data_IF_372453381716
#
_entry.id   IF_372453381716
#
_cell.length_a   1.000
_cell.length_b   1.000
_cell.length_c   1.000
_cell.angle_alpha   90.00
_cell.angle_beta   90.00
_cell.angle_gamma   90.00
#
_symmetry.space_group_name_H-M   'P 1'
#
loop_
_entity.id
_entity.type
_entity.pdbx_description
1 polymer ?
#
# COMPACT_ATOMS: atom_id res chain seq x y z
N UNK A 1 -24.71 -48.36 -8.45
CA UNK A 1 -24.24 -47.62 -7.45
C UNK A 1 -24.38 -46.05 -7.60
N UNK A 2 -25.22 -45.41 -7.60
CA UNK A 2 -25.56 -44.18 -7.85
C UNK A 2 -24.28 -43.35 -6.96
N UNK A 3 -23.48 -42.86 -7.59
CA UNK A 3 -22.54 -41.84 -7.03
C UNK A 3 -23.26 -40.20 -6.92
N UNK A 4 -23.84 -39.99 -5.98
CA UNK A 4 -24.33 -39.07 -5.65
C UNK A 4 -23.55 -38.43 -5.83
N UNK A 5 -23.96 -36.63 -6.75
CA UNK A 5 -23.04 -35.87 -7.28
C UNK A 5 -22.96 -34.77 -6.37
N UNK A 6 -22.54 -34.86 -5.32
CA UNK A 6 -22.20 -34.19 -4.14
C UNK A 6 -21.45 -32.87 -5.23
N UNK A 7 -21.98 -31.31 -4.99
CA UNK A 7 -21.59 -30.76 -5.61
C UNK A 7 -20.44 -30.16 -4.68
N UNK A 8 -18.88 -29.93 -5.50
CA UNK A 8 -17.61 -29.70 -4.56
C UNK A 8 -17.74 -28.58 -4.35
N UNK A 9 -17.72 -28.45 -3.45
CA UNK A 9 -17.71 -26.49 -2.46
C UNK A 9 -16.29 -25.99 -2.93
N UNK A 10 -16.18 -25.10 -3.38
CA UNK A 10 -14.87 -24.46 -3.43
C UNK A 10 -14.86 -23.20 -2.48
N UNK A 11 -13.94 -23.26 -1.70
CA UNK A 11 -13.92 -22.25 -1.04
C UNK A 11 -13.15 -20.99 -1.42
N UNK A 12 -13.17 -19.91 -1.21
CA UNK A 12 -12.49 -18.32 -1.39
C UNK A 12 -12.29 -17.45 -0.61
N UNK A 13 -11.36 -17.27 -0.31
CA UNK A 13 -11.02 -16.09 0.83
C UNK A 13 -10.21 -14.99 0.05
N UNK A 14 -10.43 -13.63 0.28
CA UNK A 14 -10.07 -12.62 -0.44
C UNK A 14 -9.83 -11.55 0.54
N UNK A 15 -9.04 -10.46 0.41
CA UNK A 15 -8.69 -9.13 1.10
C UNK A 15 -7.71 -8.35 0.44
N UNK A 16 -8.21 -7.00 0.30
CA UNK A 16 -7.03 -6.07 0.36
C UNK A 16 -6.07 -5.62 1.52
N UNK A 17 -4.79 -5.72 1.30
CA UNK A 17 -4.14 -5.51 2.04
C UNK A 17 -3.78 -4.25 2.77
N UNK A 18 -4.18 -4.56 4.31
CA UNK A 18 -4.07 -2.98 4.93
C UNK A 18 -2.48 -2.39 4.97
N UNK A 19 -2.72 -1.43 5.71
CA UNK A 19 -1.45 -0.07 5.16
C UNK A 19 -0.68 -0.82 6.35
N UNK A 20 0.50 -1.24 5.66
CA UNK A 20 2.01 -1.80 6.60
C UNK A 20 3.19 -1.78 5.71
N UNK A 21 4.23 -2.31 6.44
CA UNK A 21 5.46 -1.65 6.00
C UNK A 21 6.51 -3.31 5.35
N UNK A 22 7.26 -3.12 5.23
CA UNK A 22 7.99 -4.57 4.70
C UNK A 22 9.34 -4.11 4.30
N UNK A 23 10.45 -4.94 5.21
CA UNK A 23 12.15 -5.31 4.68
C UNK A 23 12.17 -5.99 3.36
N UNK A 24 13.07 -6.27 2.68
CA UNK A 24 13.87 -6.96 2.08
C UNK A 24 13.34 -8.69 3.00
N UNK A 25 13.92 -8.89 3.97
CA UNK A 25 13.67 -10.16 4.67
C UNK A 25 12.27 -10.32 5.06
N UNK A 26 11.38 -9.26 5.04
CA UNK A 26 9.82 -9.47 5.82
C UNK A 26 9.26 -10.31 4.29
N UNK A 27 9.94 -9.69 3.21
CA UNK A 27 9.25 -10.27 1.97
C UNK A 27 9.60 -11.70 1.59
N UNK A 28 11.29 -11.91 2.10
CA UNK A 28 11.55 -13.40 1.77
C UNK A 28 11.13 -14.50 2.93
N UNK A 29 10.82 -14.22 4.10
CA UNK A 29 9.79 -14.91 5.09
C UNK A 29 8.79 -15.00 4.55
N UNK A 30 7.61 -14.23 4.16
CA UNK A 30 6.52 -14.51 3.89
C UNK A 30 6.30 -15.11 2.56
N UNK A 31 7.53 -15.22 1.70
CA UNK A 31 7.40 -16.15 0.33
C UNK A 31 7.81 -17.66 0.88
N UNK A 32 9.20 -17.90 1.78
CA UNK A 32 9.18 -19.34 2.49
C UNK A 32 8.07 -19.66 3.14
N UNK A 33 7.23 -19.33 3.62
CA UNK A 33 5.98 -19.31 4.53
C UNK A 33 4.85 -19.93 3.34
N UNK A 34 4.96 -19.13 2.47
CA UNK A 34 3.67 -19.30 1.26
C UNK A 34 4.75 -20.68 0.33
N UNK A 35 5.61 -20.62 0.38
CA UNK A 35 6.36 -22.15 0.04
C UNK A 35 5.98 -23.33 0.87
N UNK A 36 5.96 -23.44 2.40
CA UNK A 36 5.26 -24.17 2.59
C UNK A 36 4.24 -24.43 2.33
N UNK A 37 3.19 -23.52 2.38
CA UNK A 37 1.69 -23.84 2.50
C UNK A 37 1.55 -24.66 0.62
N UNK A 38 2.64 -23.80 -0.46
CA UNK A 38 2.58 -24.35 -1.74
C UNK A 38 2.90 -25.74 -1.52
N UNK A 39 3.89 -26.41 -0.39
CA UNK A 39 4.51 -27.66 -0.45
C UNK A 39 3.10 -28.70 0.03
N UNK A 40 2.62 -28.06 1.26
CA UNK A 40 1.36 -28.96 1.59
C UNK A 40 -0.10 -28.97 0.85
N UNK A 41 0.40 -28.23 -0.30
CA UNK A 41 -0.94 -28.27 -1.18
C UNK A 41 -0.24 -29.13 -2.41
N UNK A 42 0.76 -29.34 -2.24
CA UNK A 42 1.25 -30.64 -3.71
C UNK A 42 1.17 -32.03 -2.80
N UNK A 43 1.53 -32.03 -1.62
CA UNK A 43 1.50 -33.47 -1.25
C UNK A 43 -0.14 -33.70 -0.84
N UNK A 44 -1.00 -32.87 -0.80
CA UNK A 44 -2.69 -33.04 -1.05
C UNK A 44 -2.98 -33.63 -2.63
N UNK A 45 -2.01 -32.78 -3.71
CA UNK A 45 -2.85 -33.47 -4.64
C UNK A 45 -1.94 -34.80 -5.35
N UNK A 46 -1.12 -34.93 -5.17
CA UNK A 46 -0.38 -36.28 -5.16
C UNK A 46 -1.02 -37.43 -3.90
N UNK A 47 -1.87 -37.21 -3.09
CA UNK A 47 -2.23 -37.90 -2.20
C UNK A 47 -3.68 -38.53 -3.21
N UNK A 48 -4.10 -37.24 -4.20
CA UNK A 48 -4.95 -37.78 -5.12
C UNK A 48 -4.71 -38.14 -6.43
N UNK A 49 -3.81 -38.12 -6.99
CA UNK A 49 -3.10 -38.75 -7.87
C UNK A 49 -3.55 -40.06 -8.18
N UNK A 50 -4.75 -40.14 -8.86
CA UNK A 50 -4.72 -41.46 -9.01
C UNK A 50 -4.30 -42.03 -10.61
N UNK A 51 -3.38 -43.15 -10.80
CA UNK A 51 -2.16 -43.32 -11.44
C UNK A 51 -3.23 -44.48 -13.19
N UNK A 52 -3.72 -43.55 -13.95
CA UNK A 52 -4.14 -44.25 -15.19
C UNK A 52 -3.11 -45.65 -15.36
N UNK A 53 -3.85 -47.21 -15.28
CA UNK A 53 -2.38 -48.29 -15.62
C UNK A 53 -1.09 -48.05 -16.28
N UNK A 54 -0.48 -47.33 -15.53
CA UNK A 54 0.72 -46.84 -15.75
C UNK A 54 2.06 -47.48 -15.26
N UNK A 55 2.98 -48.30 -15.57
CA UNK A 55 4.31 -48.92 -14.82
C UNK A 55 5.12 -47.84 -13.74
N UNK A 56 4.87 -48.49 -12.32
CA UNK A 56 5.33 -47.65 -11.23
C UNK A 56 6.32 -46.62 -11.17
N UNK A 57 7.20 -46.92 -12.40
CA UNK A 57 8.30 -46.10 -12.13
C UNK A 57 7.86 -44.77 -12.97
N UNK A 58 6.81 -44.59 -13.97
CA UNK A 58 6.62 -43.62 -14.75
C UNK A 58 5.83 -42.65 -13.58
N UNK A 59 5.01 -43.50 -12.64
CA UNK A 59 4.07 -43.17 -11.84
C UNK A 59 5.11 -42.27 -10.55
N UNK A 60 5.99 -42.77 -10.43
CA UNK A 60 6.87 -41.86 -9.34
C UNK A 60 7.85 -40.77 -9.74
N UNK A 61 7.93 -41.03 -11.27
CA UNK A 61 8.56 -39.60 -11.94
C UNK A 61 7.13 -38.90 -12.27
N UNK A 62 5.76 -38.73 -12.53
CA UNK A 62 4.95 -38.04 -12.55
C UNK A 62 4.67 -37.27 -11.22
N UNK A 63 4.99 -37.75 -10.27
CA UNK A 63 4.84 -36.98 -8.49
C UNK A 63 5.72 -36.14 -8.64
N UNK A 64 7.24 -36.67 -8.87
CA UNK A 64 7.82 -36.14 -8.57
C UNK A 64 8.23 -34.59 -9.54
N UNK A 65 7.92 -34.55 -10.82
CA UNK A 65 8.08 -33.55 -12.09
C UNK A 65 5.96 -32.66 -10.85
N UNK A 66 4.86 -33.21 -10.58
CA UNK A 66 3.68 -32.57 -10.17
C UNK A 66 4.60 -31.57 -8.49
N UNK A 67 5.40 -32.68 -7.55
CA UNK A 67 6.22 -31.83 -7.07
C UNK A 67 6.95 -30.60 -7.22
N UNK A 68 8.13 -30.86 -8.42
CA UNK A 68 8.61 -29.43 -8.80
C UNK A 68 7.92 -28.49 -9.02
N UNK A 69 6.72 -28.35 -9.81
CA UNK A 69 5.73 -27.87 -10.14
C UNK A 69 5.01 -26.83 -9.24
N UNK A 70 5.05 -27.55 -8.07
CA UNK A 70 4.40 -26.44 -6.37
C UNK A 70 5.53 -25.42 -6.13
N UNK A 71 6.74 -25.59 -6.57
CA UNK A 71 8.16 -24.43 -6.30
C UNK A 71 7.85 -22.91 -6.37
N UNK A 72 7.25 -22.10 -6.02
CA UNK A 72 6.93 -20.98 -6.04
C UNK A 72 7.94 -19.94 -7.15
N UNK A 73 7.53 -19.54 -7.86
CA UNK A 73 8.22 -18.04 -8.53
C UNK A 73 7.47 -17.13 -8.28
N UNK A 74 8.49 -16.45 -7.71
CA UNK A 74 8.68 -14.84 -7.14
C UNK A 74 9.13 -13.68 -8.39
N UNK A 75 7.88 -12.93 -8.89
CA UNK A 75 8.20 -11.75 -9.17
C UNK A 75 8.50 -10.35 -9.09
N UNK A 76 9.93 -9.84 -8.48
CA UNK A 76 9.80 -8.62 -8.49
C UNK A 76 10.02 -7.67 -8.94
N UNK A 77 9.43 -6.45 -9.63
CA UNK A 77 9.65 -5.75 -10.28
C UNK A 77 9.87 -4.61 -9.41
N UNK A 78 11.10 -3.59 -10.00
CA UNK A 78 11.30 -2.22 -9.73
C UNK A 78 10.97 -1.23 -9.83
N UNK A 79 11.39 0.21 -9.34
CA UNK A 79 10.67 1.63 -9.87
C UNK A 79 11.44 1.76 -11.29
N UNK A 80 12.51 1.36 -11.85
CA UNK A 80 13.60 1.42 -12.67
C UNK A 80 13.23 0.62 -13.80
N UNK A 81 12.01 -0.16 -13.80
CA UNK A 81 11.76 -1.26 -14.52
C UNK A 81 12.42 -2.89 -14.71
N UNK A 82 13.37 -2.68 -13.74
CA UNK A 82 14.20 -3.73 -13.41
C UNK A 82 13.20 -4.82 -12.91
N UNK A 83 13.43 -6.20 -13.52
CA UNK A 83 12.14 -7.62 -12.76
C UNK A 83 13.20 -8.46 -12.78
N UNK A 84 13.33 -8.91 -11.59
CA UNK A 84 14.20 -10.23 -11.48
C UNK A 84 12.64 -11.52 -11.07
N UNK A 85 12.73 -12.91 -11.80
CA UNK A 85 11.49 -13.37 -11.50
C UNK A 85 12.72 -14.69 -11.38
N UNK A 86 12.16 -15.36 -10.49
CA UNK A 86 12.65 -17.13 -10.42
C UNK A 86 12.14 -17.63 -8.76
N UNK A 87 12.74 -18.48 -8.33
CA UNK A 87 12.63 -19.14 -6.85
C UNK A 87 13.33 -18.31 -5.80
N UNK A 88 12.57 -18.16 -4.52
CA UNK A 88 13.37 -17.53 -3.66
C UNK A 88 14.70 -17.31 -3.01
N UNK A 89 15.04 -18.08 -3.42
CA UNK A 89 16.52 -17.67 -3.13
C UNK A 89 17.43 -17.09 -4.25
N UNK A 90 16.81 -17.62 -5.51
CA UNK A 90 17.53 -16.65 -6.84
C UNK A 90 17.13 -15.43 -6.86
N UNK A 91 16.16 -15.33 -6.69
CA UNK A 91 15.11 -13.77 -6.66
C UNK A 91 16.12 -13.04 -5.35
N UNK A 92 15.58 -13.28 -4.05
CA UNK A 92 16.17 -12.50 -2.31
C UNK A 92 18.00 -12.45 -2.51
N UNK A 93 18.80 -13.64 -3.26
CA UNK A 93 19.74 -13.63 -3.34
C UNK A 93 20.95 -12.87 -4.11
N UNK A 94 19.93 -12.52 -5.17
CA UNK A 94 20.65 -11.40 -6.44
C UNK A 94 21.26 -10.53 -6.15
N UNK A 95 22.33 -10.05 -6.78
CA UNK A 95 22.58 -8.93 -6.65
C UNK A 95 22.22 -7.97 -7.30
N UNK A 96 21.07 -8.32 -8.49
CA UNK A 96 20.15 -7.31 -9.17
C UNK A 96 19.02 -7.08 -8.37
N UNK A 97 18.80 -7.29 -7.26
CA UNK A 97 17.52 -7.17 -6.30
C UNK A 97 17.33 -5.51 -6.45
N UNK A 98 15.96 -5.32 -6.88
CA UNK A 98 16.21 -3.71 -6.73
C UNK A 98 16.22 -3.10 -5.34
N UNK A 99 16.89 -1.91 -5.47
CA UNK A 99 16.72 -0.94 -4.11
C UNK A 99 15.43 -0.73 -3.75
N UNK A 100 15.05 -0.31 -4.83
CA UNK A 100 13.22 0.31 -4.93
C UNK A 100 12.08 -1.06 -5.52
N UNK A 101 11.81 -1.37 -4.45
CA UNK A 101 10.45 -2.50 -4.95
C UNK A 101 9.55 -1.52 -5.50
N UNK A 102 8.78 -2.08 -7.01
CA UNK A 102 7.46 -1.61 -7.43
C UNK A 102 6.61 -2.16 -6.68
N UNK A 103 6.75 -3.76 -7.20
CA UNK A 103 5.58 -4.93 -7.08
C UNK A 103 6.44 -6.12 -6.67
N UNK A 104 5.98 -6.77 -6.16
CA UNK A 104 5.89 -8.13 -5.67
C UNK A 104 4.34 -8.68 -6.10
N UNK A 105 4.66 -10.29 -6.87
CA UNK A 105 3.42 -10.89 -7.51
C UNK A 105 4.12 -12.47 -7.11
N UNK A 106 3.12 -13.13 -6.52
CA UNK A 106 3.58 -14.89 -6.42
C UNK A 106 1.98 -15.54 -6.73
N UNK A 107 2.56 -16.64 -7.46
CA UNK A 107 0.44 -17.31 -8.03
C UNK A 107 1.39 -18.11 -8.00
N UNK A 108 0.89 -19.44 -6.92
CA UNK A 108 0.81 -20.75 -6.78
C UNK A 108 0.39 -21.55 -8.37
N UNK A 109 -0.42 -21.27 -9.45
CA UNK A 109 -1.20 -22.13 -10.00
C UNK A 109 -0.13 -21.75 -11.32
N UNK A 110 0.38 -20.15 -11.95
CA UNK A 110 0.63 -19.94 -13.01
C UNK A 110 1.97 -20.95 -13.63
N UNK A 111 2.40 -21.42 -13.25
CA UNK A 111 3.99 -22.50 -13.73
C UNK A 111 3.00 -24.10 -13.76
N UNK A 112 2.19 -24.24 -13.29
CA UNK A 112 1.54 -25.99 -12.75
C UNK A 112 0.67 -25.53 -14.27
N UNK A 113 -0.18 -24.77 -14.55
CA UNK A 113 -1.03 -24.49 -15.16
C UNK A 113 -0.51 -24.14 -17.11
N UNK A 114 0.90 -23.74 -16.75
CA UNK A 114 1.27 -23.36 -17.98
C UNK A 114 2.57 -24.11 -18.69
N UNK A 115 3.05 -25.21 -17.76
CA UNK A 115 4.15 -25.77 -17.88
C UNK A 115 3.86 -27.37 -18.14
N UNK A 116 2.69 -27.58 -17.19
CA UNK A 116 2.07 -29.04 -16.63
C UNK A 116 0.76 -29.27 -17.21
N UNK A 117 -0.13 -27.98 -17.69
CA UNK A 117 -1.61 -28.14 -18.15
C UNK A 117 -2.06 -28.72 -16.64
N UNK A 118 -2.04 -28.47 -15.65
CA UNK A 118 -2.49 -29.26 -14.27
C UNK A 118 -3.11 -27.99 -13.41
N UNK A 119 -4.06 -27.82 -13.31
CA UNK A 119 -4.72 -27.47 -11.99
C UNK A 119 -5.01 -27.37 -10.73
N UNK A 120 -4.02 -26.99 -9.79
CA UNK A 120 -4.13 -27.66 -8.72
C UNK A 120 -5.87 -26.88 -7.70
N UNK A 121 -6.04 -28.10 -7.00
CA UNK A 121 -7.03 -28.17 -6.31
C UNK A 121 -6.96 -26.78 -4.95
N UNK A 122 -5.85 -26.54 -4.65
CA UNK A 122 -5.51 -26.08 -3.31
C UNK A 122 -4.79 -24.48 -4.16
N UNK A 123 -5.01 -23.28 -3.82
CA UNK A 123 -3.94 -22.35 -4.77
C UNK A 123 -3.96 -20.89 -4.33
N UNK A 124 -3.20 -19.95 -4.50
CA UNK A 124 -2.99 -18.58 -3.86
C UNK A 124 -2.52 -17.53 -4.60
N UNK A 125 -2.88 -16.49 -4.55
CA UNK A 125 -2.10 -15.12 -5.35
C UNK A 125 -2.13 -14.29 -4.43
N UNK A 126 -0.74 -14.06 -3.94
CA UNK A 126 -0.57 -12.54 -3.64
C UNK A 126 -0.04 -11.55 -4.68
N UNK A 127 -0.30 -10.33 -4.21
CA UNK A 127 0.10 -9.35 -4.98
C UNK A 127 0.32 -8.18 -3.73
N UNK A 128 1.89 -7.58 -3.97
CA UNK A 128 1.98 -6.21 -2.74
C UNK A 128 1.95 -5.63 -4.40
N UNK A 129 1.89 -4.01 -3.69
CA UNK A 129 2.08 -3.23 -4.75
C UNK A 129 2.77 -1.74 -3.79
N UNK A 130 3.76 -1.90 -4.10
CA UNK A 130 4.26 -0.39 -3.25
C UNK A 130 4.82 0.59 -4.15
N UNK A 131 3.85 0.80 -5.61
CA UNK A 131 4.09 2.10 -5.75
C UNK A 131 3.63 3.09 -5.10
N UNK A 132 4.82 4.35 -4.98
CA UNK A 132 3.90 5.44 -4.45
C UNK A 132 2.56 6.17 -5.28
N UNK A 133 2.07 7.18 -4.63
CA UNK A 133 0.80 8.10 -5.24
C UNK A 133 1.47 9.00 -6.20
N UNK A 134 1.07 9.40 -7.02
CA UNK A 134 1.49 11.01 -8.45
C UNK A 134 1.78 11.97 -7.37
N UNK A 135 3.02 12.43 -7.67
CA UNK A 135 2.86 13.72 -6.98
C UNK A 135 2.05 14.51 -7.70
N UNK A 136 1.23 15.51 -6.51
CA UNK A 136 0.16 16.97 -7.42
C UNK A 136 -0.54 16.92 -8.62
N UNK A 137 -1.09 15.13 -8.40
CA UNK A 137 -1.94 14.93 -9.53
C UNK A 137 -3.13 15.90 -9.15
N UNK A 138 -3.38 16.72 -9.59
CA UNK A 138 -4.52 18.17 -9.40
C UNK A 138 -6.00 17.31 -10.02
N UNK A 139 -6.32 16.51 -11.03
CA UNK A 139 -7.28 15.61 -11.47
C UNK A 139 -7.93 14.70 -10.65
N UNK A 140 -6.85 14.04 -9.49
CA UNK A 140 -7.62 13.17 -8.98
C UNK A 140 -8.59 13.97 -7.81
N UNK A 141 -9.85 13.93 -7.49
CA UNK A 141 -10.49 14.28 -6.33
C UNK A 141 -9.97 13.18 -5.06
N UNK A 142 -9.31 14.63 -4.37
CA UNK A 142 -8.53 13.96 -2.96
C UNK A 142 -9.45 13.28 -2.30
N UNK A 143 -11.07 13.47 -2.37
CA UNK A 143 -11.62 12.13 -1.30
C UNK A 143 -11.44 11.15 -1.57
N UNK A 144 -10.85 10.33 -3.22
CA UNK A 144 -11.16 8.92 -3.50
C UNK A 144 -10.17 8.40 -2.70
N UNK A 145 -10.10 6.86 -2.17
CA UNK A 145 -9.14 6.05 -1.34
C UNK A 145 -7.74 6.17 -2.62
N UNK A 146 -6.77 6.43 -2.03
CA UNK A 146 -5.57 5.88 -3.14
C UNK A 146 -5.59 4.66 -3.68
N UNK A 147 -5.57 3.91 -4.67
CA UNK A 147 -5.68 2.89 -5.54
C UNK A 147 -4.52 1.95 -4.45
N UNK A 148 -5.31 0.83 -4.34
CA UNK A 148 -4.44 0.00 -3.56
C UNK A 148 -4.59 -1.64 -4.58
N UNK A 149 -3.49 -2.00 -5.08
CA UNK A 149 -3.65 -3.44 -6.37
C UNK A 149 -3.61 -4.39 -5.19
N UNK A 150 -2.65 -4.31 -4.03
CA UNK A 150 -2.30 -4.91 -3.15
C UNK A 150 -3.62 -6.14 -2.50
N UNK A 151 -3.53 -7.31 -2.67
CA UNK A 151 -4.63 -8.16 -1.92
C UNK A 151 -3.89 -9.78 -1.76
N UNK A 152 -4.74 -10.22 -1.39
CA UNK A 152 -4.28 -11.71 -1.11
C UNK A 152 -5.70 -12.47 -1.71
N UNK A 153 -5.41 -13.37 -2.18
CA UNK A 153 -6.57 -14.69 -3.15
C UNK A 153 -5.73 -15.84 -2.53
N UNK A 154 -6.91 -16.42 -2.06
CA UNK A 154 -6.51 -18.25 -1.17
C UNK A 154 -7.88 -19.11 -1.97
N UNK A 155 -7.49 -19.94 -2.33
CA UNK A 155 -8.78 -20.65 -3.10
C UNK A 155 -8.96 -22.16 -3.03
N UNK A 156 -9.53 -22.85 -2.61
CA UNK A 156 -9.03 -24.36 -2.49
C UNK A 156 -10.26 -25.43 -2.25
N UNK A 157 -10.20 -26.45 -2.30
CA UNK A 157 -11.36 -27.71 -2.38
C UNK A 157 -11.30 -27.82 -0.56
N UNK A 158 -9.85 -27.89 0.01
CA UNK A 158 -9.71 -27.83 1.44
C UNK A 158 -9.95 -26.48 2.10
N UNK A 159 -11.18 -26.76 3.22
CA UNK A 159 -11.50 -25.28 3.79
C UNK A 159 -10.75 -25.21 4.54
N UNK A 160 -10.09 -26.20 5.41
CA UNK A 160 -8.99 -26.34 6.63
C UNK A 160 -7.61 -25.11 5.81
N UNK A 161 -7.26 -26.30 4.70
CA UNK A 161 -6.14 -25.58 4.20
C UNK A 161 -6.48 -24.10 3.75
N UNK A 162 -7.32 -23.64 3.01
CA UNK A 162 -7.99 -22.32 2.77
C UNK A 162 -7.67 -21.35 3.75
N UNK A 163 -8.74 -21.65 5.04
CA UNK A 163 -8.20 -21.03 5.80
C UNK A 163 -7.31 -20.84 6.92
N UNK A 164 -6.12 -21.79 6.77
CA UNK A 164 -4.84 -21.95 7.39
C UNK A 164 -4.30 -21.04 6.79
N UNK A 165 -3.89 -21.28 5.56
CA UNK A 165 -3.09 -20.07 4.64
C UNK A 165 -3.21 -18.65 4.43
N UNK A 166 -4.25 -18.47 4.58
CA UNK A 166 -5.29 -17.11 4.89
C UNK A 166 -4.55 -16.63 5.99
N UNK A 167 -5.52 -17.28 7.29
CA UNK A 167 -4.69 -16.88 8.54
C UNK A 167 -3.51 -16.51 8.99
N UNK A 168 -2.37 -17.45 8.42
CA UNK A 168 -1.31 -17.00 8.25
C UNK A 168 -0.56 -15.94 7.50
N UNK A 169 -0.80 -15.94 6.71
CA UNK A 169 -0.53 -14.84 5.30
C UNK A 169 -1.10 -13.28 6.56
N UNK A 170 -2.93 -13.66 6.87
CA UNK A 170 -3.11 -12.35 7.34
C UNK A 170 -2.52 -11.90 8.80
N UNK A 171 -2.54 -12.91 9.55
CA UNK A 171 -1.39 -12.27 10.72
C UNK A 171 -0.56 -11.98 10.35
N UNK A 172 0.64 -12.09 9.51
CA UNK A 172 2.18 -12.05 9.43
C UNK A 172 1.79 -10.50 8.98
N UNK A 173 1.06 -10.52 7.79
CA UNK A 173 0.40 -9.03 7.36
C UNK A 173 0.42 -7.99 8.97
N UNK A 174 -0.62 -8.47 9.37
CA UNK A 174 -1.03 -7.48 10.61
C UNK A 174 -0.13 -7.43 11.71
N UNK A 175 1.38 -8.17 11.92
CA UNK A 175 2.49 -7.69 12.79
C UNK A 175 3.15 -6.60 12.11
N UNK A 176 3.23 -6.51 10.86
CA UNK A 176 3.53 -5.42 9.71
C UNK A 176 2.39 -4.37 9.48
N UNK A 177 1.79 -3.82 10.38
CA UNK A 177 0.91 -2.75 10.25
C UNK A 177 1.10 -1.44 10.94
N UNK A 178 1.43 -0.97 9.72
CA UNK A 178 1.45 0.95 10.29
C UNK A 178 0.09 1.48 10.81
N UNK A 179 0.04 2.17 11.55
CA UNK A 179 -0.69 3.58 11.92
C UNK A 179 -1.35 4.43 10.66
N UNK A 180 -0.30 4.73 9.66
CA UNK A 180 -0.31 5.46 8.93
C UNK A 180 -1.72 5.30 7.79
N UNK A 181 -2.48 4.53 8.01
CA UNK A 181 -3.46 3.87 7.45
C UNK A 181 -4.80 5.14 7.05
N UNK A 182 -4.60 6.13 8.60
CA UNK A 182 -5.28 7.19 8.23
C UNK A 182 -4.88 8.35 7.54
N UNK A 183 -4.00 8.85 7.30
CA UNK A 183 -3.89 8.96 5.92
C UNK A 183 -4.30 9.27 4.67
N UNK A 184 -4.37 7.43 4.25
CA UNK A 184 -4.92 7.24 2.60
C UNK A 184 -6.65 7.08 3.12
N UNK A 185 -7.38 7.22 4.24
CA UNK A 185 -8.91 7.48 4.38
C UNK A 185 -9.08 8.98 3.79
N UNK A 186 -10.37 8.61 3.11
CA UNK A 186 -11.41 9.93 3.02
C UNK A 186 -11.62 10.83 3.42
N UNK A 187 -11.93 10.56 5.18
CA UNK A 187 -12.28 11.36 5.90
C UNK A 187 -11.17 12.53 6.38
N UNK A 188 -10.26 11.63 7.00
CA UNK A 188 -9.29 12.45 7.62
C UNK A 188 -8.41 13.83 6.60
N UNK A 189 -8.28 13.97 5.38
CA UNK A 189 -8.54 14.55 4.19
C UNK A 189 -9.72 16.38 4.92
N UNK A 190 -10.63 15.88 5.01
CA UNK A 190 -11.79 16.64 5.28
C UNK A 190 -11.73 17.42 6.50
N UNK A 191 -11.11 16.69 7.51
CA UNK A 191 -11.21 16.85 8.92
C UNK A 191 -9.73 17.96 8.72
N UNK A 192 -8.86 17.42 8.51
CA UNK A 192 -7.67 18.50 8.43
C UNK A 192 -7.89 19.62 7.70
N UNK A 193 -8.50 19.78 6.59
CA UNK A 193 -8.81 20.89 5.75
C UNK A 193 -9.31 21.90 6.52
N UNK A 194 -10.88 21.40 7.34
CA UNK A 194 -11.31 22.41 7.82
C UNK A 194 -10.89 22.46 9.35
N UNK A 195 -9.71 21.56 9.86
CA UNK A 195 -9.25 21.83 11.38
C UNK A 195 -8.08 23.22 11.23
N UNK A 196 -7.58 22.72 9.83
CA UNK A 196 -6.17 23.05 9.77
C UNK A 196 -5.90 23.90 8.51
N UNK A 197 -6.20 22.94 7.37
CA UNK A 197 -6.21 23.93 6.35
C UNK A 197 -7.03 26.04 6.13
N UNK A 198 -8.21 25.46 6.27
CA UNK A 198 -9.11 26.77 6.41
C UNK A 198 -8.29 27.96 7.14
N UNK A 199 -7.99 27.19 8.73
CA UNK A 199 -7.40 28.18 9.62
C UNK A 199 -5.94 29.40 9.18
N UNK A 200 -5.41 27.70 8.54
CA UNK A 200 -4.20 28.44 7.56
C UNK A 200 -4.03 29.30 6.70
N UNK A 201 -5.07 28.56 6.03
CA UNK A 201 -5.28 29.92 4.69
C UNK A 201 -5.56 31.52 4.89
N UNK A 202 -6.93 31.40 6.05
CA UNK A 202 -7.15 32.64 6.70
C UNK A 202 -5.78 33.39 7.26
N UNK A 203 -4.82 32.73 7.94
CA UNK A 203 -4.11 33.56 8.55
C UNK A 203 -2.60 33.69 7.30
N UNK A 204 -2.48 33.21 6.66
CA UNK A 204 -1.78 33.79 5.50
C UNK A 204 -2.26 34.87 4.85
N UNK A 205 -3.99 34.94 4.38
CA UNK A 205 -4.26 36.24 4.38
C UNK A 205 -4.58 36.86 4.66
N UNK A 206 -4.36 36.98 5.81
CA UNK A 206 -4.59 38.01 7.12
C UNK A 206 -2.90 38.82 7.29
N UNK A 207 -1.75 37.96 7.03
CA UNK A 207 -0.30 38.23 7.18
C UNK A 207 0.02 38.84 5.55
N UNK A 208 -0.33 38.75 4.76
CA UNK A 208 -0.46 39.46 3.54
C UNK A 208 -0.66 40.63 3.27
N UNK A 209 -1.97 40.69 4.24
CA UNK A 209 -3.44 41.68 3.87
C UNK A 209 -2.05 43.04 4.07
N UNK A 210 -0.99 43.46 4.42
CA UNK A 210 -0.29 44.50 4.57
C UNK A 210 0.08 44.98 3.03
N UNK A 211 0.31 43.66 2.50
CA UNK A 211 1.29 43.76 1.21
C UNK A 211 0.34 44.23 -0.10
N UNK A 212 -0.99 42.90 0.23
CA UNK A 212 -2.10 43.32 -0.92
C UNK A 212 -2.51 44.90 -0.54
N UNK A 213 -2.28 45.52 0.57
CA UNK A 213 -2.77 47.13 0.71
C UNK A 213 -2.09 47.88 -0.30
N UNK A 214 -0.72 47.80 0.07
CA UNK A 214 0.67 48.22 -0.74
C UNK A 214 0.19 48.36 -1.92
N UNK A 215 -0.06 47.57 -2.75
CA UNK A 215 -0.22 46.52 -4.72
C UNK A 215 -1.47 46.87 -4.54
N UNK A 216 -2.36 46.91 -4.19
CA UNK A 216 -4.03 47.30 -4.42
C UNK A 216 -4.91 48.12 -4.13
N UNK A 217 -4.15 48.55 -2.56
CA UNK A 217 -4.78 49.64 -2.28
C UNK A 217 -5.20 51.31 -2.94
N UNK A 218 -4.80 51.37 -3.79
CA UNK A 218 -5.16 52.13 -4.63
C UNK A 218 -6.07 51.81 -5.58
N UNK A 219 -6.59 50.31 -6.18
CA UNK A 219 -7.19 50.20 -6.70
C UNK A 219 -8.52 50.07 -6.46
N UNK A 220 -9.65 49.84 -7.36
CA UNK A 220 -11.11 49.61 -6.72
C UNK A 220 -11.17 48.37 -5.52
N UNK A 221 -11.65 48.44 -4.46
CA UNK A 221 -12.30 47.86 -3.44
C UNK A 221 -12.38 46.49 -3.90
N UNK A 222 -13.49 46.18 -4.94
CA UNK A 222 -13.69 45.47 -5.43
C UNK A 222 -12.57 44.12 -5.87
N UNK A 223 -11.47 45.07 -6.80
CA UNK A 223 -10.26 43.70 -6.82
C UNK A 223 -9.52 44.19 -5.82
N UNK A 224 -9.12 44.31 -4.79
CA UNK A 224 -8.68 44.56 -3.08
C UNK A 224 -9.31 42.83 -2.82
N UNK A 225 -10.60 43.28 -2.86
CA UNK A 225 -11.06 41.86 -2.01
C UNK A 225 -11.41 40.75 -2.69
N UNK A 226 -11.34 40.57 -3.97
CA UNK A 226 -11.20 39.44 -5.32
C UNK A 226 -9.70 38.95 -4.95
N UNK A 227 -8.44 40.02 -5.04
CA UNK A 227 -7.15 39.40 -4.83
C UNK A 227 -7.24 38.78 -3.29
N UNK A 228 -7.39 39.59 -2.28
CA UNK A 228 -7.85 38.88 -0.68
C UNK A 228 -8.30 37.28 -1.12
N UNK A 229 -9.55 36.99 -1.95
CA UNK A 229 -9.70 35.92 -1.99
C UNK A 229 -8.93 34.45 -2.80
N UNK A 230 -8.45 35.59 -3.79
CA UNK A 230 -7.16 34.18 -4.57
C UNK A 230 -5.76 34.41 -3.55
N UNK A 231 -5.11 34.91 -2.73
CA UNK A 231 -4.37 34.51 -2.01
C UNK A 231 -4.96 33.58 -1.24
N UNK A 232 -6.00 33.32 -0.74
CA UNK A 232 -6.58 32.24 0.45
C UNK A 232 -6.36 31.13 -0.40
N UNK A 233 -7.44 31.08 -1.32
CA UNK A 233 -7.55 29.90 -2.10
C UNK A 233 -6.03 29.14 -2.80
N UNK A 234 -5.00 30.37 -2.90
CA UNK A 234 -3.62 29.96 -3.16
C UNK A 234 -3.61 28.93 -2.02
N UNK A 235 -3.27 29.18 -0.87
CA UNK A 235 -3.42 29.09 0.24
C UNK A 235 -3.62 27.52 0.86
N UNK A 236 -5.00 27.68 0.57
CA UNK A 236 -5.72 26.18 0.31
C UNK A 236 -4.83 25.13 -0.74
N UNK A 237 -4.58 25.63 -1.88
CA UNK A 237 -3.95 24.70 -2.85
C UNK A 237 -2.67 24.42 -1.92
N UNK A 238 -2.12 25.22 -1.60
CA UNK A 238 -0.60 24.85 -0.67
C UNK A 238 -0.98 24.02 0.01
N UNK A 239 -2.04 23.88 1.10
CA UNK A 239 -2.32 22.92 1.92
C UNK A 239 -2.49 21.38 1.58
N UNK A 240 -3.12 22.01 0.38
CA UNK A 240 -3.79 20.10 -0.51
C UNK A 240 -2.58 19.79 -0.84
N UNK A 241 -1.62 20.44 -1.64
CA UNK A 241 -0.33 19.99 -1.73
C UNK A 241 0.44 19.49 -0.60
N UNK A 242 0.90 20.40 0.56
CA UNK A 242 1.60 19.33 1.34
C UNK A 242 0.71 18.30 2.12
N UNK A 243 -0.37 17.77 1.88
CA UNK A 243 -1.16 16.67 2.12
C UNK A 243 -0.63 15.42 1.21
N UNK A 244 -1.10 15.55 -0.48
CA UNK A 244 -0.80 14.84 -1.03
C UNK A 244 1.05 14.21 -1.16
N UNK A 245 2.02 15.30 -0.85
CA UNK A 245 3.16 15.53 -0.43
C UNK A 245 3.43 14.42 0.63
N UNK A 246 2.52 14.78 1.83
CA UNK A 246 2.62 13.56 2.99
C UNK A 246 2.02 12.40 3.04
N UNK A 247 1.14 12.09 2.07
CA UNK A 247 0.69 10.44 1.20
C UNK A 247 1.91 9.94 0.81
N UNK A 248 2.68 10.33 -0.25
CA UNK A 248 3.15 10.40 -0.98
C UNK A 248 4.88 9.80 -0.15
N UNK A 249 5.01 11.05 0.87
CA UNK A 249 6.23 10.24 1.61
C UNK A 249 5.48 9.02 2.86
N UNK A 250 4.22 8.99 3.00
CA UNK A 250 3.72 7.73 3.74
C UNK A 250 2.73 6.87 2.87
N UNK A 251 3.42 5.68 2.05
CA UNK A 251 2.49 4.75 1.00
C UNK A 251 2.00 4.19 2.03
N UNK A 252 0.65 3.73 1.63
CA UNK A 252 0.02 2.52 1.84
C UNK A 252 0.45 1.56 2.24
N UNK A 253 1.31 0.45 0.86
CA UNK A 253 2.59 0.07 1.33
C UNK A 253 4.23 -0.04 1.17
N UNK A 254 4.43 0.18 2.08
CA UNK A 254 5.97 0.34 2.14
C UNK A 254 7.08 -0.13 2.06
N UNK A 255 8.16 -0.67 0.81
CA UNK A 255 8.95 -0.81 1.05
C UNK A 255 9.85 -0.17 1.65
N UNK A 256 10.70 -0.94 2.83
CA UNK A 256 11.59 -0.33 3.79
C UNK A 256 12.94 -0.70 2.92
N UNK A 257 13.41 0.17 2.52
CA UNK A 257 15.00 0.24 1.78
C UNK A 257 15.94 1.11 3.07
N UNK A 258 16.98 0.58 2.86
CA UNK A 258 17.64 1.22 3.60
C UNK A 258 18.46 2.72 3.69
N UNK A 259 18.08 3.11 2.68
CA UNK A 259 18.91 4.24 1.87
C UNK A 259 18.42 5.43 2.45
N UNK A 260 17.33 5.34 3.35
CA UNK A 260 17.15 6.94 4.23
C UNK A 260 16.23 8.07 3.90
N UNK A 261 16.11 7.97 2.18
CA UNK A 261 15.53 8.56 1.53
C UNK A 261 13.92 9.37 2.26
N UNK A 262 13.45 8.60 2.21
CA UNK A 262 12.42 8.61 2.96
C UNK A 262 12.24 9.06 4.27
N UNK A 263 13.09 8.87 5.18
CA UNK A 263 13.04 9.26 6.15
C UNK A 263 13.64 10.64 5.71
N UNK A 264 14.61 11.60 5.34
CA UNK A 264 15.28 12.39 4.81
C UNK A 264 13.91 13.42 5.05
N UNK A 265 13.00 13.11 3.79
CA UNK A 265 11.29 13.90 3.49
C UNK A 265 10.44 13.75 4.29
N UNK A 266 10.65 12.41 5.55
CA UNK A 266 9.39 12.71 6.60
C UNK A 266 10.11 13.74 8.09
N UNK A 267 11.02 14.05 7.71
CA UNK A 267 12.06 14.67 8.73
C UNK A 267 11.76 16.62 8.38
N UNK A 268 12.14 17.21 7.24
CA UNK A 268 11.59 18.24 6.20
C UNK A 268 10.28 17.97 6.32
N UNK A 269 9.25 17.45 5.99
CA UNK A 269 7.56 17.67 6.17
C UNK A 269 7.39 18.09 7.67
N UNK A 270 8.38 17.26 8.80
CA UNK A 270 7.98 17.34 10.28
C UNK A 270 8.58 18.39 10.37
N UNK A 271 9.65 19.09 10.32
CA UNK A 271 10.34 20.35 10.52
C UNK A 271 9.34 22.06 10.31
N UNK A 272 8.55 21.35 8.84
CA UNK A 272 7.79 22.06 7.99
C UNK A 272 6.54 22.39 8.54
N UNK A 273 5.94 21.22 9.14
CA UNK A 273 4.51 20.99 10.13
C UNK A 273 5.22 21.55 11.63
N UNK A 274 5.68 21.65 12.38
CA UNK A 274 6.13 21.95 13.52
C UNK A 274 6.54 23.96 13.06
N UNK A 275 7.22 24.00 12.37
CA UNK A 275 7.34 25.95 12.33
C UNK A 275 5.90 26.33 11.65
N UNK A 276 5.21 25.95 10.79
CA UNK A 276 3.73 26.33 10.71
C UNK A 276 2.72 26.69 12.11
N UNK A 277 2.77 24.96 12.64
CA UNK A 277 1.55 24.86 13.64
C UNK A 277 2.53 25.82 14.93
N UNK A 278 3.50 25.73 15.35
CA UNK A 278 4.33 26.49 16.15
C UNK A 278 4.00 28.35 16.01
N UNK A 279 4.38 28.89 14.81
CA UNK A 279 4.10 29.98 14.37
C UNK A 279 2.17 30.32 14.79
N UNK A 280 1.87 29.23 14.04
CA UNK A 280 0.10 29.82 14.54
C UNK A 280 -0.33 29.70 15.95
N UNK A 281 0.10 28.66 16.90
CA UNK A 281 0.23 28.59 18.39
C UNK A 281 0.38 29.90 18.75
N UNK A 282 1.81 29.75 18.38
CA UNK A 282 2.17 31.47 19.34
C UNK A 282 1.41 32.67 18.88
N UNK A 283 0.75 32.86 17.33
CA UNK A 283 -0.18 33.73 17.21
C UNK A 283 -1.39 33.86 17.88
N UNK A 284 -2.19 32.91 18.43
CA UNK A 284 -2.89 32.34 19.05
C UNK A 284 -3.30 32.66 20.53
N UNK A 285 -1.85 32.33 21.27
CA UNK A 285 -1.40 32.84 22.23
C UNK A 285 -1.52 34.36 22.81
N UNK A 286 -0.66 34.99 21.34
CA UNK A 286 -1.14 36.46 22.12
C UNK A 286 -2.09 36.78 21.46
N UNK A 287 -3.43 36.58 21.40
CA UNK A 287 -4.69 36.90 20.79
C UNK A 287 -5.37 36.94 22.67
N UNK A 288 -4.69 35.11 23.51
CA UNK A 288 -6.05 35.08 24.41
C UNK A 288 -5.55 36.58 25.64
N UNK A 289 -4.76 37.32 26.05
CA UNK A 289 -4.68 37.73 26.81
C UNK A 289 -5.09 39.33 26.24
N UNK A 290 -5.24 39.46 25.17
CA UNK A 290 -5.47 40.68 24.96
C UNK A 290 -7.16 41.07 25.27
N UNK A 291 -7.59 39.44 25.27
CA UNK A 291 -8.95 39.11 25.31
C UNK A 291 -9.74 39.13 26.83
N UNK A 292 -8.33 38.67 27.80
CA UNK A 292 -8.80 39.08 29.35
C UNK A 292 -8.31 40.39 29.66
N UNK A 293 -8.22 41.30 29.02
CA UNK A 293 -7.96 42.31 30.04
C UNK A 293 -8.22 43.69 29.46
N UNK A 294 -9.42 43.25 28.17
CA UNK A 294 -10.36 44.16 27.58
C UNK A 294 -11.87 44.26 28.23
N UNK A 295 -11.81 43.16 29.34
CA UNK A 295 -13.27 43.18 29.92
C UNK A 295 -13.18 43.42 31.23
N UNK A 296 -13.91 44.37 31.54
CA UNK A 296 -13.78 45.25 33.02
C UNK A 296 -15.23 44.45 33.38
#
# INVERSE_FOLDING_TARGET
>A
MEQQNQATLWEELSQKIAACAFSKADLRTLCEMLQEASSDAAEEEISHYEPRERPPEQIREEKELLRKGFELKVAVRGIDGETVFGNIPVVFDSPSFPEDVQSLHINSELDLRNLYNWTPRNRFELLLDFTKPELFNLSLLLSEPMPNKSHILVTGLNSLWVHGVYGQVVNFIAKKRTRRRFLHRQSPYRLLLLCGGFPFAFSIAAKLSGIMNTLFGELSGLLHSAAQVYVFFIALNLFRILFDYARWIFPLVEYQDLTGTALKHRVVLGGLILGVLGNFIHDLLKIVPGFLTQNP
#
